data_IF_001965469382
#
_entry.id   IF_001965469382
#
_cell.length_a   1.000
_cell.length_b   1.000
_cell.length_c   1.000
_cell.angle_alpha   90.00
_cell.angle_beta   90.00
_cell.angle_gamma   90.00
#
_symmetry.space_group_name_H-M   'P 1'
#
loop_
_entity.id
_entity.type
_entity.pdbx_description
1 polymer ?
#
# COMPACT_ATOMS: atom_id res chain seq x y z
N UNK A 1 12.42 -0.47 -15.93
CA UNK A 1 13.47 0.11 -15.94
C UNK A 1 14.08 0.30 -14.79
N UNK A 2 15.28 0.93 -14.76
CA UNK A 2 16.10 1.92 -13.11
C UNK A 2 15.17 2.92 -12.66
N UNK A 3 15.07 2.91 -11.66
CA UNK A 3 14.50 4.38 -11.26
C UNK A 3 15.22 5.48 -10.95
N UNK A 4 14.42 6.85 -12.14
CA UNK A 4 14.96 7.61 -12.51
C UNK A 4 14.68 9.05 -11.14
N UNK A 5 15.59 9.17 -9.69
CA UNK A 5 15.64 9.65 -8.72
C UNK A 5 15.47 11.10 -9.14
N UNK A 6 16.00 11.80 -10.41
CA UNK A 6 15.97 13.41 -10.93
C UNK A 6 14.72 13.67 -10.92
N UNK A 7 13.96 12.69 -11.74
CA UNK A 7 12.61 13.17 -12.24
C UNK A 7 11.47 12.55 -10.99
N UNK A 8 11.87 12.15 -10.10
CA UNK A 8 11.03 12.51 -9.04
C UNK A 8 10.52 13.61 -8.34
N UNK A 9 9.15 14.10 -7.91
CA UNK A 9 8.58 15.49 -7.55
C UNK A 9 7.34 15.21 -6.44
N UNK A 10 6.95 13.64 -6.48
CA UNK A 10 5.72 13.96 -6.00
C UNK A 10 6.03 12.32 -5.58
N UNK A 11 5.47 11.77 -4.40
CA UNK A 11 5.46 10.70 -3.51
C UNK A 11 3.85 9.73 -2.95
N UNK A 12 3.34 9.00 -3.78
CA UNK A 12 2.13 8.20 -3.43
C UNK A 12 2.34 6.74 -2.63
N UNK A 13 2.39 6.94 -1.34
CA UNK A 13 2.16 5.74 -0.88
C UNK A 13 0.84 4.84 -0.52
N UNK A 14 1.08 3.85 -0.65
CA UNK A 14 -0.20 2.36 -0.10
C UNK A 14 -0.03 2.83 1.10
N UNK A 15 -1.00 2.01 1.95
CA UNK A 15 -1.20 1.48 3.40
C UNK A 15 -0.96 0.54 3.89
N UNK A 16 -1.61 -0.36 3.87
CA UNK A 16 -1.67 -1.97 4.24
C UNK A 16 -0.11 -2.39 3.63
N UNK A 17 0.64 -2.93 4.66
CA UNK A 17 1.91 -3.18 4.08
C UNK A 17 2.76 -2.36 3.73
N UNK A 18 2.88 -1.02 3.77
CA UNK A 18 3.42 -0.15 3.47
C UNK A 18 3.93 0.84 4.47
N UNK A 19 2.52 1.12 4.89
CA UNK A 19 2.83 2.47 5.88
C UNK A 19 2.09 1.90 7.52
N UNK A 20 1.52 0.53 7.28
CA UNK A 20 1.15 0.21 8.13
C UNK A 20 1.14 -1.35 8.28
N UNK A 21 1.47 -1.91 9.21
CA UNK A 21 1.55 -3.00 9.45
C UNK A 21 0.45 -3.82 9.92
N UNK A 22 -0.26 -3.85 8.78
CA UNK A 22 -1.70 -4.46 9.37
C UNK A 22 -1.42 -5.99 9.32
N UNK A 23 -0.65 -6.46 8.89
CA UNK A 23 -0.76 -8.38 8.84
C UNK A 23 -0.09 -8.90 9.74
N UNK A 24 0.43 -8.34 10.75
CA UNK A 24 0.87 -9.17 12.21
C UNK A 24 -0.56 -9.28 12.79
N UNK A 25 -1.16 -8.57 12.98
CA UNK A 25 -2.39 -9.20 13.63
C UNK A 25 -3.46 -10.45 13.26
N UNK A 26 -3.64 -10.58 11.79
CA UNK A 26 -3.73 -11.95 11.55
C UNK A 26 -2.83 -13.19 11.26
N UNK A 27 -1.35 -12.20 11.16
CA UNK A 27 -0.27 -13.36 10.97
C UNK A 27 -0.16 -14.05 12.10
N UNK A 28 -0.35 -13.06 13.46
CA UNK A 28 -0.15 -13.77 14.86
C UNK A 28 -1.23 -14.53 15.45
N UNK A 29 -2.66 -14.20 14.78
CA UNK A 29 -3.49 -15.56 14.98
C UNK A 29 -3.46 -16.44 14.39
N UNK A 30 -3.12 -16.81 13.30
CA UNK A 30 -2.73 -17.28 12.34
C UNK A 30 -1.41 -18.76 12.92
N UNK A 31 -0.46 -17.82 13.09
CA UNK A 31 1.23 -18.20 13.67
C UNK A 31 0.41 -19.57 14.72
N UNK A 32 -0.48 -18.40 16.07
CA UNK A 32 -0.71 -19.44 17.19
C UNK A 32 -1.36 -20.63 17.05
N UNK A 33 -2.69 -20.64 15.64
CA UNK A 33 -3.10 -22.14 15.43
C UNK A 33 -1.95 -22.45 14.18
N UNK A 34 -0.76 -22.12 13.66
CA UNK A 34 -0.07 -23.61 13.56
C UNK A 34 1.20 -23.78 13.79
N UNK A 35 1.43 -23.10 15.18
CA UNK A 35 2.58 -23.17 15.98
C UNK A 35 2.60 -24.64 16.58
N UNK A 36 1.50 -25.47 16.76
CA UNK A 36 1.19 -27.07 17.04
C UNK A 36 1.92 -27.59 15.73
N UNK A 37 1.32 -27.61 14.83
CA UNK A 37 1.34 -28.39 13.58
C UNK A 37 3.10 -27.77 13.07
N UNK A 38 4.11 -26.82 13.72
CA UNK A 38 5.03 -26.33 13.11
C UNK A 38 5.83 -27.20 12.23
N UNK A 39 5.50 -28.72 13.09
CA UNK A 39 7.01 -29.51 12.34
C UNK A 39 6.23 -30.56 10.64
N UNK A 40 5.13 -29.88 10.13
CA UNK A 40 4.38 -30.07 9.20
C UNK A 40 5.40 -29.04 7.84
N UNK A 41 5.60 -28.13 8.71
CA UNK A 41 6.22 -27.22 7.73
C UNK A 41 7.92 -27.20 6.94
N UNK A 42 8.16 -27.30 5.93
CA UNK A 42 9.49 -27.41 5.12
C UNK A 42 10.49 -27.17 6.32
N UNK A 43 10.31 -25.69 6.54
CA UNK A 43 11.13 -24.85 7.41
C UNK A 43 10.82 -24.90 8.96
N UNK A 44 10.01 -25.44 9.53
CA UNK A 44 9.58 -25.21 10.91
C UNK A 44 8.84 -23.78 11.14
N UNK A 45 9.00 -23.15 10.61
CA UNK A 45 8.47 -21.80 10.25
C UNK A 45 6.89 -21.63 10.39
N UNK A 46 6.61 -21.15 11.77
CA UNK A 46 4.78 -21.41 11.81
C UNK A 46 4.09 -19.59 11.28
N UNK A 47 5.51 -18.75 11.49
CA UNK A 47 5.15 -16.68 10.89
C UNK A 47 5.35 -17.00 9.52
N UNK A 48 6.17 -17.99 8.48
CA UNK A 48 6.13 -18.12 7.35
C UNK A 48 4.86 -18.57 6.99
N UNK A 49 4.42 -20.02 7.45
CA UNK A 49 3.56 -20.67 7.01
C UNK A 49 2.26 -19.80 7.23
N UNK A 50 1.87 -18.81 8.46
CA UNK A 50 0.95 -17.95 8.55
C UNK A 50 0.66 -17.01 8.06
N UNK A 51 1.93 -16.40 7.20
CA UNK A 51 2.30 -14.87 6.37
C UNK A 51 1.83 -15.88 5.14
N UNK A 52 1.91 -16.99 4.39
CA UNK A 52 1.82 -17.17 3.62
C UNK A 52 0.02 -17.89 3.42
N UNK A 53 -0.40 -18.50 4.52
CA UNK A 53 -1.89 -18.06 4.64
C UNK A 53 -3.06 -17.05 4.49
N UNK A 54 -2.44 -16.23 5.22
CA UNK A 54 -2.80 -14.95 5.19
C UNK A 54 -2.86 -13.87 3.65
N UNK A 55 -1.63 -14.60 2.69
CA UNK A 55 -1.90 -13.82 1.70
C UNK A 55 -2.33 -14.79 0.63
N UNK A 56 -2.73 -15.93 0.29
CA UNK A 56 -3.46 -16.76 -0.31
C UNK A 56 -4.57 -16.31 -0.10
N UNK A 57 -5.48 -16.58 1.86
CA UNK A 57 -6.92 -16.59 1.97
C UNK A 57 -7.43 -14.56 1.60
N UNK A 58 -6.71 -13.48 1.04
CA UNK A 58 -6.59 -12.48 1.34
C UNK A 58 -6.76 -12.15 -0.83
N UNK A 59 -5.60 -12.70 -1.07
CA UNK A 59 -5.76 -13.06 -2.60
C UNK A 59 -7.12 -12.99 -3.03
N UNK A 60 -7.78 -14.00 -3.20
CA UNK A 60 -9.43 -13.95 -3.48
C UNK A 60 -10.24 -12.92 -3.39
N UNK A 61 -10.17 -11.97 -2.00
CA UNK A 61 -11.23 -11.18 -1.69
C UNK A 61 -10.57 -9.94 -2.41
N UNK A 62 -8.99 -9.76 -3.00
CA UNK A 62 -8.54 -8.76 -3.65
C UNK A 62 -8.76 -9.07 -5.42
N UNK A 63 -9.24 -10.28 -5.78
CA UNK A 63 -9.46 -10.73 -6.94
C UNK A 63 -11.13 -10.22 -7.11
N UNK A 64 -12.04 -10.82 -5.97
CA UNK A 64 -13.43 -10.63 -6.04
C UNK A 64 -13.97 -8.88 -5.63
N UNK A 65 -12.72 -8.25 -5.31
CA UNK A 65 -13.40 -6.73 -4.67
C UNK A 65 -12.72 -5.93 -6.23
N UNK A 66 -12.21 -6.96 -7.01
CA UNK A 66 -12.21 -5.70 -8.63
C UNK A 66 -12.98 -6.72 -9.63
N UNK A 67 -13.94 -7.69 -9.21
CA UNK A 67 -14.77 -8.01 -10.18
C UNK A 67 -15.79 -7.15 -10.11
N UNK A 68 -16.56 -6.64 -9.34
CA UNK A 68 -17.60 -5.17 -9.56
C UNK A 68 -17.18 -4.08 -10.15
N UNK A 69 -15.45 -3.57 -10.12
CA UNK A 69 -15.80 -2.79 -11.24
C UNK A 69 -15.83 -3.05 -12.84
N UNK A 70 -16.01 -4.56 -13.26
CA UNK A 70 -15.64 -5.18 -14.56
C UNK A 70 -17.04 -5.11 -14.61
N UNK A 71 -18.29 -5.46 -13.85
CA UNK A 71 -19.90 -5.87 -14.15
C UNK A 71 -20.30 -4.94 -13.70
N UNK A 72 -20.27 -3.77 -13.22
CA UNK A 72 -21.06 -2.40 -12.78
C UNK A 72 -21.76 -2.96 -11.43
N UNK A 73 -21.55 -3.53 -10.90
CA UNK A 73 -22.44 -4.11 -9.74
C UNK A 73 -21.68 -3.53 -8.68
N UNK A 74 -21.20 -2.26 -8.69
CA UNK A 74 -20.64 -1.52 -7.05
C UNK A 74 -21.65 -1.48 -6.23
N UNK A 75 -22.61 -1.11 -6.32
CA UNK A 75 -23.50 0.08 -5.37
C UNK A 75 -24.36 -0.71 -4.63
N UNK A 76 -24.79 -2.52 -5.35
CA UNK A 76 -25.68 -3.31 -4.64
C UNK A 76 -24.66 -4.09 -3.99
N UNK A 77 -23.77 -4.47 -4.35
CA UNK A 77 -22.39 -5.48 -3.24
C UNK A 77 -21.95 -3.98 -2.20
N UNK A 78 -21.71 -2.82 -2.40
CA UNK A 78 -21.28 -2.15 -1.39
C UNK A 78 -22.93 -2.37 -0.44
N UNK A 79 -23.99 -1.70 -0.87
CA UNK A 79 -25.18 -2.32 0.55
C UNK A 79 -24.81 -3.44 0.79
N UNK A 80 -24.53 -4.36 0.18
CA UNK A 80 -24.77 -6.26 0.94
C UNK A 80 -23.58 -6.27 1.89
N UNK A 81 -22.75 -5.49 1.83
CA UNK A 81 -21.03 -5.61 2.58
C UNK A 81 -21.32 -4.89 3.63
N UNK A 82 -22.40 -3.38 3.47
CA UNK A 82 -22.66 -2.84 4.86
C UNK A 82 -23.50 -3.16 5.23
N UNK A 83 -24.59 -3.95 5.03
CA UNK A 83 -25.83 -4.32 5.48
C UNK A 83 -24.90 -6.15 6.70
N UNK A 84 -24.27 -6.54 5.88
CA UNK A 84 -23.50 -7.79 6.52
C UNK A 84 -22.96 -7.12 7.85
N UNK A 85 -21.89 -6.35 7.67
CA UNK A 85 -21.20 -5.88 8.57
C UNK A 85 -21.54 -4.71 9.95
N UNK A 86 -22.86 -4.30 9.37
CA UNK A 86 -23.88 -3.07 10.70
C UNK A 86 -23.94 -4.29 11.57
N UNK A 87 -23.88 -5.79 12.03
CA UNK A 87 -24.22 -6.54 12.88
C UNK A 87 -23.10 -6.96 13.64
N UNK A 88 -21.67 -6.39 13.65
CA UNK A 88 -20.59 -7.11 14.28
C UNK A 88 -19.77 -5.69 15.06
N UNK A 89 -19.98 -5.71 16.50
CA UNK A 89 -19.35 -4.31 17.29
C UNK A 89 -17.97 -4.35 16.85
N UNK A 90 -18.02 -3.29 16.38
CA UNK A 90 -16.58 -3.00 15.30
C UNK A 90 -15.73 -2.39 16.89
N UNK A 91 -14.84 -3.37 16.95
CA UNK A 91 -13.24 -3.57 17.80
C UNK A 91 -12.56 -2.26 17.21
N UNK A 92 -12.23 -1.41 17.56
CA UNK A 92 -11.69 -0.24 17.49
C UNK A 92 -10.02 -1.25 16.60
N UNK A 93 -10.06 -1.13 15.39
CA UNK A 93 -8.83 -1.89 14.96
C UNK A 93 -7.54 -1.24 15.18
N UNK A 94 -6.86 -1.69 16.16
CA UNK A 94 -5.57 -1.05 16.72
C UNK A 94 -4.71 -1.65 15.45
N UNK A 95 -4.32 -0.24 14.85
CA UNK A 95 -2.98 -0.35 13.26
C UNK A 95 -1.82 -0.46 14.27
N UNK A 96 -1.17 -1.05 13.58
CA UNK A 96 0.29 -1.07 13.63
C UNK A 96 1.12 0.16 12.77
N UNK A 97 1.67 0.94 13.13
CA UNK A 97 2.99 1.69 12.01
C UNK A 97 4.31 1.20 11.85
N UNK A 98 4.94 0.87 10.81
CA UNK A 98 5.90 0.48 10.27
C UNK A 98 6.68 1.59 11.17
N UNK A 99 8.36 0.46 11.49
CA UNK A 99 9.03 1.25 12.22
C UNK A 99 9.98 2.21 11.42
N UNK A 100 9.77 3.62 11.77
CA UNK A 100 10.38 4.47 11.06
C UNK A 100 9.56 4.88 10.22
N UNK A 101 8.65 4.98 10.08
CA UNK A 101 7.67 5.68 8.31
C UNK A 101 7.56 7.27 9.02
N UNK A 102 7.54 7.23 10.25
CA UNK A 102 6.81 8.91 10.78
C UNK A 102 7.92 9.82 10.65
N UNK A 103 9.40 9.26 10.81
CA UNK A 103 10.31 10.23 10.74
C UNK A 103 10.86 10.15 9.49
N UNK A 104 10.53 9.18 8.42
CA UNK A 104 10.56 9.41 6.94
C UNK A 104 9.63 10.14 6.47
N UNK A 105 8.54 10.00 6.73
CA UNK A 105 7.54 11.00 6.06
C UNK A 105 7.75 12.47 6.35
N UNK A 106 7.86 12.72 8.04
CA UNK A 106 8.46 14.17 8.49
C UNK A 106 9.65 14.61 7.67
N UNK A 107 10.74 14.08 7.16
CA UNK A 107 11.73 14.16 6.22
C UNK A 107 11.44 14.14 4.78
N UNK A 108 10.45 13.24 4.31
CA UNK A 108 10.15 13.64 2.81
C UNK A 108 9.47 15.21 2.47
N UNK A 109 8.39 15.09 3.53
CA UNK A 109 7.67 15.96 3.12
C UNK A 109 8.47 17.67 3.17
N UNK A 110 9.89 17.85 3.34
CA UNK A 110 10.55 18.67 3.04
C UNK A 110 10.82 19.25 1.80
N UNK A 111 10.57 18.22 1.07
CA UNK A 111 11.11 18.20 -0.22
C UNK A 111 10.45 17.73 -1.33
N UNK A 112 8.69 16.96 -0.98
CA UNK A 112 8.15 16.54 -1.79
C UNK A 112 6.62 16.18 -1.59
N UNK A 113 5.70 17.02 -2.09
CA UNK A 113 4.87 16.92 -1.94
C UNK A 113 4.03 14.94 -2.12
N UNK A 114 3.56 15.03 -1.00
CA UNK A 114 2.71 13.54 -0.83
C UNK A 114 1.31 13.21 -0.55
N UNK A 115 0.74 11.89 -1.15
CA UNK A 115 -0.11 11.32 -1.11
C UNK A 115 -0.21 9.82 -0.40
N UNK A 116 -1.51 9.67 -0.10
CA UNK A 116 -1.86 8.02 0.23
C UNK A 116 -3.22 7.98 -0.79
N UNK A 117 -2.60 6.81 -1.51
CA UNK A 117 -2.88 6.41 -2.59
C UNK A 117 -3.51 4.51 -2.33
N UNK A 118 -4.50 4.28 -1.57
CA UNK A 118 -4.85 3.09 -0.93
C UNK A 118 -6.34 2.53 -1.43
N UNK A 119 -6.36 1.36 -1.78
CA UNK A 119 -7.38 0.40 -1.61
C UNK A 119 -8.61 0.13 -0.79
N UNK A 120 -8.05 0.77 0.60
CA UNK A 120 -8.77 0.85 2.21
C UNK A 120 -10.24 2.08 2.26
N UNK A 121 -11.33 1.51 2.46
CA UNK A 121 -12.29 2.37 2.91
C UNK A 121 -11.88 3.50 3.65
N UNK A 122 -12.41 5.01 3.19
CA UNK A 122 -12.02 6.56 3.78
C UNK A 122 -12.33 6.29 5.07
N UNK A 123 -12.81 5.76 5.86
CA UNK A 123 -13.38 5.46 7.12
C UNK A 123 -12.22 4.74 8.18
N UNK A 124 -11.45 3.66 7.54
CA UNK A 124 -10.31 3.11 8.09
C UNK A 124 -8.95 4.05 7.71
N UNK A 125 -8.94 4.17 6.75
CA UNK A 125 -8.08 5.54 6.14
C UNK A 125 -7.68 6.50 7.45
N UNK A 126 -8.82 7.28 7.50
CA UNK A 126 -8.57 8.55 8.39
C UNK A 126 -8.25 8.00 9.62
N UNK A 127 -8.78 6.93 9.91
CA UNK A 127 -8.86 6.35 11.29
C UNK A 127 -6.98 5.86 11.69
N UNK A 128 -6.50 5.35 11.03
CA UNK A 128 -4.84 4.95 10.63
C UNK A 128 -4.27 5.94 10.75
N UNK A 129 -4.39 6.86 9.67
CA UNK A 129 -3.86 8.44 9.68
C UNK A 129 -4.02 9.45 11.03
N UNK A 130 -5.16 9.60 11.92
CA UNK A 130 -5.32 10.21 12.90
C UNK A 130 -4.65 9.02 14.17
N UNK A 131 -4.71 8.09 14.10
CA UNK A 131 -4.43 7.28 15.08
C UNK A 131 -2.50 7.72 15.58
N UNK A 132 -1.81 7.47 14.50
CA UNK A 132 -0.35 8.10 14.36
C UNK A 132 -0.02 9.62 13.83
N UNK A 133 -1.18 10.42 13.80
CA UNK A 133 -0.91 11.88 13.69
C UNK A 133 -0.18 11.98 12.52
N UNK A 134 -0.54 11.28 11.47
CA UNK A 134 0.45 10.94 10.29
C UNK A 134 -0.56 11.75 8.69
N UNK A 135 -1.83 12.56 9.21
CA UNK A 135 -2.33 13.70 8.12
C UNK A 135 -1.57 14.53 7.93
N UNK A 136 -1.25 15.34 8.85
CA UNK A 136 -0.16 16.32 7.80
C UNK A 136 0.70 16.18 7.05
N UNK A 137 1.23 14.97 7.36
CA UNK A 137 2.27 14.70 6.53
C UNK A 137 2.01 14.43 4.43
N UNK A 138 0.56 14.48 4.72
CA UNK A 138 -0.32 13.97 3.06
C UNK A 138 -1.11 15.50 2.45
N UNK A 139 -1.06 15.69 1.47
CA UNK A 139 -1.38 16.55 0.62
C UNK A 139 -2.97 16.41 0.45
N UNK A 140 -2.95 15.08 -0.34
CA UNK A 140 -3.85 13.93 -0.46
C UNK A 140 -4.29 13.06 0.01
N UNK A 141 -5.68 12.55 0.52
CA UNK A 141 -5.80 11.56 0.74
C UNK A 141 -6.84 10.76 -0.24
N UNK A 142 -6.38 9.75 -0.99
CA UNK A 142 -7.41 9.02 -2.31
C UNK A 142 -7.63 7.58 -1.59
N UNK A 143 -8.61 7.45 -1.20
CA UNK A 143 -9.17 5.77 -0.90
C UNK A 143 -9.71 5.26 -1.93
N UNK A 144 -10.54 4.05 -1.90
CA UNK A 144 -11.24 2.83 -2.60
C UNK A 144 -12.28 4.03 -3.43
N UNK A 145 -12.89 4.63 -2.83
CA UNK A 145 -13.88 5.69 -3.54
C UNK A 145 -14.01 6.88 -4.12
N UNK A 146 -12.34 7.09 -3.75
CA UNK A 146 -12.42 8.83 -4.17
C UNK A 146 -12.21 8.61 -5.68
N UNK A 147 -11.59 7.63 -6.63
CA UNK A 147 -11.45 7.77 -8.15
C UNK A 147 -12.28 6.78 -8.25
N UNK A 148 -12.58 7.04 -9.67
CA UNK A 148 -13.89 6.10 -10.73
C UNK A 148 -13.43 4.85 -10.89
N UNK A 149 -12.23 4.13 -10.76
CA UNK A 149 -11.38 3.26 -10.30
C UNK A 149 -10.52 2.92 -9.28
N UNK A 150 -10.47 1.47 -8.47
CA UNK A 150 -9.41 1.38 -7.72
C UNK A 150 -8.43 0.73 -8.24
N UNK A 151 -6.96 0.81 -7.38
CA UNK A 151 -6.11 0.05 -7.99
C UNK A 151 -6.21 -1.81 -8.18
N UNK A 152 -5.70 -2.17 -9.17
CA UNK A 152 -4.96 -1.58 -10.04
C UNK A 152 -4.84 -0.79 -11.40
N UNK A 153 -6.07 -0.09 -11.62
CA UNK A 153 -6.14 0.90 -12.13
C UNK A 153 -5.54 2.16 -11.94
N UNK A 154 -5.28 2.72 -13.21
CA UNK A 154 -4.17 4.00 -12.97
C UNK A 154 -4.80 5.68 -12.22
N UNK A 155 -6.32 5.56 -12.08
CA UNK A 155 -7.17 6.29 -11.65
C UNK A 155 -6.84 6.97 -10.32
N UNK A 156 -6.60 6.07 -9.21
CA UNK A 156 -5.98 6.76 -8.37
C UNK A 156 -4.78 7.42 -7.82
N UNK A 157 -3.51 7.02 -8.76
CA UNK A 157 -2.68 7.34 -9.25
C UNK A 157 -2.50 9.00 -9.91
N UNK A 158 -3.06 8.62 -11.03
CA UNK A 158 -3.62 9.97 -12.18
C UNK A 158 -4.34 10.82 -10.93
N UNK A 159 -5.58 10.34 -9.96
CA UNK A 159 -6.00 11.67 -9.17
C UNK A 159 -5.07 12.46 -8.52
N UNK A 160 -4.43 11.17 -7.65
CA UNK A 160 -3.40 12.02 -6.73
C UNK A 160 -2.18 12.91 -7.37
N UNK A 161 -2.05 12.66 -8.67
CA UNK A 161 -0.85 13.47 -9.57
C UNK A 161 -1.75 14.58 -9.40
N UNK A 162 -2.75 14.74 -10.60
CA UNK A 162 -3.63 16.07 -10.29
C UNK A 162 -3.78 16.87 -9.29
N UNK A 163 -4.14 16.23 -8.11
CA UNK A 163 -4.52 16.93 -6.78
C UNK A 163 -3.47 17.77 -6.60
N UNK A 164 -2.04 16.86 -6.36
CA UNK A 164 -0.65 17.90 -6.13
C UNK A 164 -0.43 18.61 -6.88
N UNK A 165 -1.01 18.71 -7.99
CA UNK A 165 -0.77 19.58 -9.23
C UNK A 165 0.88 19.21 -10.20
N UNK A 166 1.22 17.72 -9.89
CA UNK A 166 2.81 16.75 -10.24
C UNK A 166 2.49 16.31 -11.67
N UNK A 167 3.02 16.60 -12.72
CA UNK A 167 2.64 15.50 -14.19
C UNK A 167 2.92 13.77 -13.55
N UNK A 168 2.37 13.16 -13.52
CA UNK A 168 2.02 11.76 -13.21
C UNK A 168 3.57 10.45 -13.53
N UNK A 169 4.10 11.03 -14.72
CA UNK A 169 5.46 10.46 -14.65
C UNK A 169 6.42 11.17 -13.90
N UNK A 170 6.42 12.28 -13.07
CA UNK A 170 6.85 12.34 -12.05
C UNK A 170 6.81 12.20 -10.65
N UNK A 171 5.47 11.02 -10.33
CA UNK A 171 5.24 10.58 -9.05
C UNK A 171 5.87 9.39 -9.31
N UNK A 172 6.37 9.27 -7.77
CA UNK A 172 6.74 7.48 -7.75
C UNK A 172 5.59 7.15 -6.48
N UNK A 173 4.88 5.61 -7.12
CA UNK A 173 4.08 4.80 -6.19
C UNK A 173 4.86 3.95 -5.43
N UNK A 174 4.70 3.84 -4.33
CA UNK A 174 5.24 2.92 -3.43
C UNK A 174 3.96 2.13 -2.79
N UNK A 175 4.25 0.91 -2.78
CA UNK A 175 3.65 0.12 -2.32
C UNK A 175 3.84 -1.79 -2.04
N UNK A 176 3.85 -2.28 -1.31
CA UNK A 176 3.93 -3.71 -1.56
C UNK A 176 3.27 -4.70 -1.98
N UNK A 177 1.96 -4.46 -2.94
CA UNK A 177 1.72 -5.31 -4.15
C UNK A 177 1.96 -5.37 -5.42
N UNK A 178 1.64 -6.59 -6.22
CA UNK A 178 1.39 -6.26 -7.49
C UNK A 178 0.66 -5.19 -8.03
N UNK A 179 -0.39 -5.04 -7.10
CA UNK A 179 -1.84 -3.87 -7.47
C UNK A 179 -0.93 -2.80 -7.43
N UNK A 180 -0.40 -2.10 -6.46
CA UNK A 180 0.68 -1.18 -6.27
C UNK A 180 1.16 -0.70 -7.72
N UNK A 181 2.43 -1.61 -7.78
CA UNK A 181 3.11 -1.88 -9.26
C UNK A 181 2.23 -1.31 -10.69
N UNK A 182 1.40 -2.31 -10.44
CA UNK A 182 0.57 -2.40 -11.54
C UNK A 182 -0.33 -0.58 -11.75
N UNK A 183 -1.33 -0.41 -11.13
CA UNK A 183 -1.47 0.86 -10.94
C UNK A 183 -0.79 2.21 -11.21
N UNK A 184 0.68 2.26 -10.52
CA UNK A 184 2.01 3.36 -10.73
C UNK A 184 2.49 3.06 -12.38
N UNK A 185 2.42 1.79 -12.91
CA UNK A 185 3.12 1.48 -14.17
C UNK A 185 1.78 1.60 -15.11
N UNK A 186 0.77 1.41 -15.41
CA UNK A 186 -0.48 2.10 -15.64
C UNK A 186 -0.80 3.54 -15.99
N UNK A 187 -0.42 4.08 -14.74
CA UNK A 187 -0.47 5.78 -14.72
C UNK A 187 0.62 6.44 -15.37
N UNK A 188 1.53 5.29 -16.04
CA UNK A 188 3.46 5.99 -16.65
C UNK A 188 4.24 6.57 -15.29
N UNK A 189 3.94 6.23 -13.90
CA UNK A 189 4.38 6.62 -12.91
C UNK A 189 5.64 5.48 -12.65
N UNK A 190 6.26 6.04 -12.03
CA UNK A 190 7.78 5.60 -11.31
C UNK A 190 7.31 4.38 -9.85
N UNK A 191 7.88 3.61 -10.07
CA UNK A 191 7.22 2.76 -8.99
C UNK A 191 8.36 2.28 -7.67
N UNK A 192 8.33 1.79 -6.85
CA UNK A 192 9.15 1.21 -5.54
C UNK A 192 8.14 0.07 -4.94
N UNK A 193 8.42 -1.09 -5.12
CA UNK A 193 8.22 -1.94 -4.46
C UNK A 193 8.81 -1.88 -2.83
N UNK A 194 7.92 -2.49 -2.01
CA UNK A 194 8.22 -2.59 -0.77
C UNK A 194 8.57 -4.15 0.28
N UNK A 195 9.14 -4.45 0.46
CA UNK A 195 8.88 -5.93 1.07
C UNK A 195 8.62 -5.98 2.69
N UNK A 196 8.54 -4.78 3.33
CA UNK A 196 7.84 -5.18 5.07
C UNK A 196 6.39 -5.51 4.98
N UNK A 197 5.86 -5.72 3.52
CA UNK A 197 4.15 -6.25 3.58
C UNK A 197 4.24 -7.42 3.09
N UNK A 198 3.03 -8.09 1.89
CA UNK A 198 2.32 -9.34 1.73
C UNK A 198 3.44 -9.41 0.36
N UNK A 199 4.38 -8.74 -0.27
CA UNK A 199 4.80 -8.63 -1.79
C UNK A 199 5.92 -9.41 -1.72
N UNK A 200 6.27 -10.41 -2.94
CA UNK A 200 7.08 -11.06 -3.32
C UNK A 200 8.26 -10.23 -3.86
N UNK A 201 9.66 -10.26 -3.53
CA UNK A 201 10.47 -9.82 -4.75
C UNK A 201 10.49 -9.61 -6.02
N UNK A 202 10.24 -11.17 -6.54
CA UNK A 202 9.93 -11.76 -7.83
C UNK A 202 8.53 -11.31 -8.43
N UNK A 203 7.67 -11.24 -7.65
CA UNK A 203 6.46 -10.93 -8.53
C UNK A 203 6.41 -9.49 -8.95
N UNK A 204 6.78 -8.51 -7.71
CA UNK A 204 6.89 -7.03 -7.66
C UNK A 204 8.12 -6.54 -9.24
N UNK A 205 8.79 -7.46 -9.10
CA UNK A 205 10.11 -7.16 -10.34
C UNK A 205 9.45 -7.54 -11.53
N UNK A 206 8.59 -8.35 -11.61
CA UNK A 206 7.95 -9.16 -12.81
C UNK A 206 6.75 -7.90 -13.45
N UNK A 207 6.08 -7.50 -12.64
CA UNK A 207 4.89 -6.09 -12.60
C UNK A 207 5.89 -5.09 -12.78
N UNK A 208 7.28 -4.82 -13.01
CA UNK A 208 7.89 -3.77 -13.77
C UNK A 208 8.24 -2.93 -12.30
N UNK A 209 8.33 -3.21 -11.60
CA UNK A 209 8.58 -2.38 -10.13
C UNK A 209 10.22 -1.71 -10.66
N UNK A 210 10.25 -0.22 -10.56
CA UNK A 210 11.18 0.01 -10.92
C UNK A 210 12.52 0.25 -9.70
N UNK A 211 12.51 -0.05 -8.62
CA UNK A 211 12.83 -0.10 -7.51
C UNK A 211 12.46 -1.85 -5.97
N UNK A 212 13.37 -2.45 -5.56
CA UNK A 212 12.61 -2.96 -4.79
C UNK A 212 13.44 -2.84 -3.15
N UNK A 213 12.57 -2.15 -2.22
CA UNK A 213 13.25 -2.06 -0.87
C UNK A 213 12.62 -3.16 -0.05
N UNK A 214 14.02 -2.80 1.45
CA UNK A 214 13.62 -3.96 2.37
C UNK A 214 11.96 -2.96 3.15
N UNK A 215 12.51 -2.47 3.60
CA UNK A 215 11.41 -1.31 4.00
C UNK A 215 10.79 -0.16 3.71
N UNK A 216 9.81 0.42 3.39
CA UNK A 216 9.38 2.17 3.28
C UNK A 216 10.17 2.62 3.75
N UNK A 217 10.87 2.78 4.73
CA UNK A 217 11.95 3.95 5.29
C UNK A 217 13.22 3.79 4.63
N UNK A 218 13.72 2.88 3.67
CA UNK A 218 14.60 3.03 2.64
C UNK A 218 14.66 3.95 1.69
N UNK A 219 13.48 4.56 1.16
CA UNK A 219 13.47 5.98 0.55
C UNK A 219 13.87 7.03 1.12
N UNK A 220 13.89 7.30 2.16
CA UNK A 220 14.81 8.20 2.76
C UNK A 220 16.38 8.51 1.81
N UNK A 221 17.33 7.62 2.53
CA UNK A 221 18.64 7.78 2.05
C UNK A 221 19.01 7.65 0.54
N UNK A 222 17.83 7.22 -0.65
CA UNK A 222 17.30 6.78 -1.79
C UNK A 222 17.32 8.48 -2.33
N UNK A 223 16.22 8.78 -1.83
CA UNK A 223 15.70 9.86 -2.70
C UNK A 223 16.41 11.22 -2.51
N UNK A 224 16.89 11.38 -0.91
CA UNK A 224 18.09 12.32 -0.60
C UNK A 224 19.20 12.73 -1.82
N UNK A 225 19.97 11.36 -1.94
CA UNK A 225 20.94 11.25 -2.16
C UNK A 225 20.82 12.26 -3.89
N UNK A 226 19.98 12.56 -3.96
CA UNK A 226 20.16 13.63 -5.45
C UNK A 226 21.26 14.41 -5.50
N UNK A 227 21.77 14.00 -6.01
CA UNK A 227 23.00 14.86 -7.18
C UNK A 227 22.73 16.60 -7.04
N UNK A 228 23.41 17.07 -6.13
CA UNK A 228 23.52 18.82 -6.70
C UNK A 228 23.38 18.95 -8.09
N UNK A 229 21.88 19.16 -9.10
CA UNK A 229 21.98 20.27 -10.02
C UNK A 229 23.58 21.08 -10.18
N UNK A 230 24.29 20.66 -11.08
CA UNK A 230 25.42 21.20 -11.68
C UNK A 230 24.67 22.63 -12.09
N UNK A 231 25.28 23.56 -11.38
CA UNK A 231 24.41 24.84 -11.69
C UNK A 231 25.51 25.25 -12.73
#
# INVERSE_FOLDING_TARGET
MALDINRIQALCFDIDGTLSDTDDQYVEKFEKFFRPFSFLFKDRDSHRAARRFVMWSTAPANFIYGLPDVYGLDDELAAMTDWLTRKRPRSLKHFILIDGIKEMLKTLQEHYPMAVVTARNEKGTMQFLEQYNLLPFFDIVVSALTAEHSKPYPDPVIYAAKAMNIPVENCLMIGDTTVDIRAGKSAAAQTAGVLCGFGERNALMQHGADIILETTSDLTPILLKKQPLEV
#
